data_IF_731633283574
#
_entry.id   IF_731633283574
#
_cell.length_a   1.000
_cell.length_b   1.000
_cell.length_c   1.000
_cell.angle_alpha   90.00
_cell.angle_beta   90.00
_cell.angle_gamma   90.00
#
_symmetry.space_group_name_H-M   'P 1'
#
loop_
_entity.id
_entity.type
_entity.pdbx_description
1 polymer ?
#
# COMPACT_ATOMS: atom_id res chain seq x y z
N UNK A 1 8.99 -6.27 -34.47
CA UNK A 1 8.01 -6.13 -33.60
C UNK A 1 7.59 -7.01 -32.66
N UNK A 2 7.49 -8.32 -33.02
CA UNK A 2 7.83 -9.05 -31.79
C UNK A 2 8.45 -8.85 -30.29
N UNK A 3 9.54 -8.62 -30.36
CA UNK A 3 10.39 -8.37 -29.00
C UNK A 3 9.56 -7.27 -28.28
N UNK A 4 9.10 -6.64 -28.75
CA UNK A 4 8.37 -5.36 -27.60
C UNK A 4 7.19 -5.86 -26.89
N UNK A 5 6.45 -7.08 -27.86
CA UNK A 5 4.69 -7.46 -27.49
C UNK A 5 5.45 -8.67 -26.24
N UNK A 6 6.77 -9.15 -26.09
CA UNK A 6 7.02 -9.85 -24.91
C UNK A 6 7.31 -9.33 -23.50
N UNK A 7 8.01 -8.38 -23.78
CA UNK A 7 8.54 -7.61 -22.76
C UNK A 7 6.96 -6.63 -22.29
N UNK A 8 6.12 -6.42 -23.12
CA UNK A 8 5.45 -5.78 -22.26
C UNK A 8 4.17 -7.01 -21.85
N UNK A 9 4.04 -7.83 -22.28
CA UNK A 9 3.27 -9.17 -21.86
C UNK A 9 3.90 -9.16 -20.36
N UNK A 10 5.48 -9.69 -20.20
CA UNK A 10 6.23 -9.88 -19.14
C UNK A 10 5.73 -9.04 -17.77
N UNK A 11 5.60 -7.55 -18.21
CA UNK A 11 5.46 -6.32 -17.15
C UNK A 11 4.00 -6.75 -16.75
N UNK A 12 2.95 -6.84 -17.57
CA UNK A 12 1.54 -6.54 -17.14
C UNK A 12 1.64 -8.16 -16.43
N UNK A 13 2.02 -9.20 -15.71
CA UNK A 13 1.71 -10.72 -15.70
C UNK A 13 2.75 -10.24 -14.65
N UNK A 14 4.07 -9.82 -14.14
CA UNK A 14 4.56 -8.98 -13.10
C UNK A 14 3.67 -8.03 -12.17
N UNK A 15 2.85 -6.73 -12.76
CA UNK A 15 1.94 -6.17 -12.17
C UNK A 15 1.16 -6.77 -11.56
N UNK A 16 0.34 -7.83 -12.54
CA UNK A 16 -0.93 -8.95 -11.59
C UNK A 16 -0.58 -9.42 -10.58
N UNK A 17 0.78 -9.82 -10.10
CA UNK A 17 1.01 -10.46 -9.26
C UNK A 17 1.75 -9.22 -7.90
N UNK A 18 1.97 -7.98 -7.57
CA UNK A 18 2.03 -7.20 -6.45
C UNK A 18 0.58 -6.93 -5.87
N UNK A 19 -0.73 -6.92 -6.74
CA UNK A 19 -1.71 -6.96 -5.88
C UNK A 19 -2.18 -8.57 -5.26
N UNK A 20 -1.12 -9.19 -5.11
CA UNK A 20 -1.87 -10.71 -4.19
C UNK A 20 -0.61 -10.73 -3.42
N UNK A 21 -0.14 -9.68 -2.63
CA UNK A 21 1.13 -10.13 -1.53
C UNK A 21 0.13 -10.29 -0.02
N UNK A 22 0.72 -10.88 0.69
CA UNK A 22 -0.15 -11.18 2.03
C UNK A 22 0.18 -9.96 2.31
N UNK A 23 -1.27 -9.29 3.50
CA UNK A 23 -1.42 -7.83 4.14
C UNK A 23 -1.36 -8.54 5.53
N UNK A 24 -0.43 -7.14 6.40
CA UNK A 24 -0.31 -7.07 7.13
C UNK A 24 -1.42 -6.89 8.06
N UNK A 25 -1.84 -7.25 9.63
CA UNK A 25 -3.16 -7.43 10.17
C UNK A 25 -2.67 -8.02 11.42
N UNK A 26 -3.30 -7.09 12.49
CA UNK A 26 -2.74 -7.14 14.05
C UNK A 26 -3.68 -8.02 14.73
N UNK A 27 -3.33 -9.02 15.82
CA UNK A 27 -3.98 -10.59 16.01
C UNK A 27 -3.10 -10.54 17.38
N UNK A 28 -3.99 -10.83 18.33
CA UNK A 28 -4.18 -11.21 19.61
C UNK A 28 -4.99 -12.46 19.79
N UNK A 29 -4.34 -13.46 20.09
CA UNK A 29 -5.33 -14.59 20.19
C UNK A 29 -6.92 -14.45 20.87
N UNK A 30 -7.75 -14.59 20.82
CA UNK A 30 -8.97 -14.75 21.59
C UNK A 30 -9.55 -13.21 21.81
N UNK A 31 -8.97 -12.11 21.31
CA UNK A 31 -9.60 -10.69 21.56
C UNK A 31 -10.52 -10.68 20.81
N UNK A 32 -11.69 -9.70 21.29
CA UNK A 32 -12.91 -9.36 20.71
C UNK A 32 -12.62 -8.26 19.51
N UNK A 33 -13.71 -8.06 18.33
CA UNK A 33 -12.75 -7.83 16.91
C UNK A 33 -13.21 -6.01 16.98
N UNK A 34 -14.23 -6.06 18.27
CA UNK A 34 -14.80 -4.66 18.70
C UNK A 34 -13.55 -3.52 19.36
N UNK A 35 -12.50 -4.63 20.32
CA UNK A 35 -11.71 -4.50 21.07
C UNK A 35 -10.23 -3.91 20.41
N UNK A 36 -10.30 -4.66 19.55
CA UNK A 36 -8.92 -4.67 18.46
C UNK A 36 -9.32 -2.82 17.54
N UNK A 37 -10.52 -2.93 17.09
CA UNK A 37 -10.71 -1.89 16.27
C UNK A 37 -10.59 -0.75 17.19
N UNK A 38 -11.19 -0.77 18.27
CA UNK A 38 -11.34 0.46 19.77
C UNK A 38 -9.51 0.70 19.65
N UNK A 39 -8.59 -0.44 20.51
CA UNK A 39 -7.10 -0.38 20.78
C UNK A 39 -6.86 0.50 19.50
N UNK A 40 -6.68 -0.02 18.26
CA UNK A 40 -6.46 0.34 17.01
C UNK A 40 -6.33 2.00 16.60
N UNK A 41 -7.79 2.00 17.16
CA UNK A 41 -8.21 4.06 16.91
C UNK A 41 -7.31 4.67 17.88
N UNK A 42 -7.42 3.91 19.11
CA UNK A 42 -6.48 5.01 20.41
C UNK A 42 -5.32 4.56 19.72
N UNK A 43 -4.27 3.96 19.62
CA UNK A 43 -2.93 4.14 19.32
C UNK A 43 -2.52 4.83 18.01
N UNK A 44 -3.52 4.97 16.80
CA UNK A 44 -3.47 5.49 15.36
C UNK A 44 -3.84 7.17 16.23
N UNK A 45 -4.87 7.29 16.80
CA UNK A 45 -5.17 9.04 17.49
C UNK A 45 -3.74 9.30 18.34
N UNK A 46 -2.95 8.66 18.61
CA UNK A 46 -2.45 8.97 20.01
C UNK A 46 -0.87 9.01 18.32
N UNK A 47 -0.23 8.15 17.79
CA UNK A 47 0.64 8.51 17.45
C UNK A 47 0.40 9.80 16.00
N UNK A 48 -0.78 10.38 15.61
CA UNK A 48 -1.51 11.59 14.99
C UNK A 48 -0.55 12.44 16.00
N UNK A 49 -1.05 12.89 17.17
CA UNK A 49 -0.47 13.87 18.37
C UNK A 49 0.72 13.43 18.31
N UNK A 50 1.29 12.63 18.53
CA UNK A 50 3.14 12.33 18.47
C UNK A 50 3.89 13.09 17.44
N UNK A 51 3.09 12.00 16.23
CA UNK A 51 3.47 12.20 15.05
C UNK A 51 2.59 12.80 14.30
N UNK A 52 2.65 14.33 14.28
CA UNK A 52 1.23 15.39 13.47
C UNK A 52 1.67 15.31 11.87
N UNK A 53 1.14 15.22 10.88
CA UNK A 53 1.47 15.22 9.43
C UNK A 53 1.98 16.64 9.13
N UNK A 54 3.21 15.76 8.52
CA UNK A 54 3.79 17.25 8.52
C UNK A 54 4.71 17.49 7.07
N UNK A 55 3.64 17.93 5.73
CA UNK A 55 3.99 17.79 4.44
C UNK A 55 4.43 18.72 3.85
N UNK A 56 5.63 18.41 3.34
CA UNK A 56 6.51 19.09 2.53
C UNK A 56 6.20 18.81 0.82
N UNK A 57 6.42 19.60 0.34
CA UNK A 57 6.37 20.39 -1.21
C UNK A 57 7.73 19.92 -1.65
N UNK A 58 8.25 18.92 -2.53
CA UNK A 58 9.23 18.80 -3.25
C UNK A 58 9.24 18.94 -4.59
N UNK A 59 9.90 18.61 -5.18
CA UNK A 59 10.03 18.75 -6.97
C UNK A 59 10.99 17.73 -7.32
N UNK A 60 10.89 16.89 -8.29
CA UNK A 60 11.19 15.77 -9.01
C UNK A 60 12.55 16.74 -9.52
N UNK A 61 14.15 15.98 -10.14
CA UNK A 61 15.06 17.11 -10.79
C UNK A 61 14.13 17.07 -12.09
N UNK A 62 14.64 18.28 -12.72
CA UNK A 62 14.29 18.20 -14.12
C UNK A 62 15.20 17.24 -15.43
N UNK A 63 14.05 17.24 -16.48
CA UNK A 63 14.81 16.20 -17.20
C UNK A 63 15.10 16.58 -18.22
N UNK A 64 16.23 16.50 -19.19
CA UNK A 64 16.76 17.09 -20.59
C UNK A 64 16.51 16.43 -21.22
N UNK A 65 15.59 16.69 -22.70
CA UNK A 65 15.52 15.92 -23.76
C UNK A 65 16.54 16.45 -24.77
N UNK A 66 17.50 15.94 -25.37
CA UNK A 66 18.24 15.74 -26.31
C UNK A 66 17.69 16.15 -27.76
N UNK A 67 18.07 17.39 -28.22
CA UNK A 67 17.75 17.69 -29.84
C UNK A 67 17.88 16.51 -30.40
N UNK A 68 16.55 16.11 -31.97
CA UNK A 68 17.05 15.06 -32.80
C UNK A 68 16.81 15.82 -34.32
N UNK A 69 17.37 14.94 -35.06
CA UNK A 69 17.12 15.17 -36.29
C UNK A 69 16.49 14.31 -37.11
N UNK A 70 15.23 14.90 -37.64
CA UNK A 70 13.87 14.55 -38.28
C UNK A 70 14.21 14.81 -40.24
N UNK A 71 13.87 13.70 -40.53
CA UNK A 71 14.05 13.67 -42.32
C UNK A 71 12.92 13.01 -42.48
N UNK A 72 12.13 13.88 -43.56
CA UNK A 72 11.05 13.61 -44.41
C UNK A 72 10.82 13.75 -46.01
N UNK A 73 11.52 12.72 -46.57
CA UNK A 73 11.04 13.46 -47.87
C UNK A 73 12.29 13.51 -48.50
N UNK A 74 13.66 13.66 -47.96
CA UNK A 74 14.54 14.14 -48.17
C UNK A 74 15.05 14.82 -47.84
N UNK A 75 14.19 15.94 -47.14
CA UNK A 75 14.52 17.10 -46.65
C UNK A 75 14.93 16.81 -44.95
N UNK A 76 15.38 17.16 -44.37
CA UNK A 76 15.96 16.85 -42.88
C UNK A 76 16.16 18.17 -42.32
N UNK A 77 15.29 18.21 -40.65
CA UNK A 77 15.25 19.92 -39.76
C UNK A 77 15.93 19.20 -38.17
N UNK A 78 16.48 19.86 -37.69
CA UNK A 78 16.68 19.88 -36.66
C UNK A 78 15.99 20.70 -35.48
N UNK A 79 15.63 19.41 -34.71
CA UNK A 79 14.75 20.00 -33.28
C UNK A 79 15.92 20.10 -32.05
N UNK A 80 16.00 21.53 -31.39
CA UNK A 80 16.77 21.88 -30.76
C UNK A 80 16.19 20.86 -29.59
N UNK A 81 17.24 21.07 -28.49
CA UNK A 81 17.06 20.01 -27.05
C UNK A 81 16.31 20.91 -25.98
N UNK A 82 15.37 20.23 -25.24
CA UNK A 82 14.85 21.10 -24.31
C UNK A 82 14.77 20.29 -22.82
N UNK A 83 14.42 21.07 -22.05
CA UNK A 83 14.23 20.44 -20.50
C UNK A 83 12.56 20.24 -20.17
N UNK A 84 12.43 19.52 -19.46
CA UNK A 84 11.14 19.45 -19.16
C UNK A 84 11.13 19.49 -17.22
N UNK A 85 10.75 20.24 -17.07
CA UNK A 85 10.49 20.52 -15.32
C UNK A 85 9.76 19.33 -14.50
N UNK A 86 10.97 19.46 -13.47
CA UNK A 86 10.57 18.05 -12.68
C UNK A 86 8.94 17.89 -12.00
N UNK A 87 7.84 17.23 -11.91
CA UNK A 87 6.92 17.15 -11.42
C UNK A 87 6.59 17.37 -10.12
N UNK A 88 6.23 18.17 -9.45
CA UNK A 88 5.57 18.81 -7.57
C UNK A 88 5.19 17.55 -7.19
N UNK A 89 5.88 17.04 -6.17
CA UNK A 89 5.11 16.01 -4.93
C UNK A 89 4.70 15.85 -3.88
N UNK A 90 3.89 16.10 -2.79
CA UNK A 90 3.81 16.18 -1.50
C UNK A 90 4.17 14.68 -0.56
N UNK A 91 5.40 15.39 0.31
CA UNK A 91 5.59 13.71 1.11
C UNK A 91 4.83 14.28 2.51
N UNK A 92 4.36 13.33 3.22
CA UNK A 92 4.91 13.09 4.66
C UNK A 92 5.79 13.02 5.72
N UNK A 93 6.65 13.55 5.72
CA UNK A 93 7.63 13.27 6.20
C UNK A 93 7.88 12.75 7.74
N UNK A 94 6.26 12.72 8.82
CA UNK A 94 6.44 12.01 9.40
C UNK A 94 5.86 10.75 9.46
N UNK A 95 4.93 10.66 8.83
CA UNK A 95 4.59 9.40 8.46
C UNK A 95 5.30 8.36 8.64
N UNK A 96 6.69 8.01 8.08
CA UNK A 96 7.08 6.44 9.02
C UNK A 96 7.33 6.39 10.12
N UNK A 97 7.55 7.54 11.02
CA UNK A 97 7.79 8.01 12.63
C UNK A 97 6.29 7.33 13.00
N UNK A 98 5.22 7.86 12.90
CA UNK A 98 3.68 7.72 12.87
C UNK A 98 2.96 6.43 13.19
N UNK A 99 4.04 5.75 11.68
CA UNK A 99 3.26 4.06 11.76
C UNK A 99 4.61 3.04 12.98
N UNK A 100 5.65 3.47 12.94
CA UNK A 100 6.38 3.27 14.45
C UNK A 100 5.39 3.31 15.25
N UNK A 101 5.43 4.46 15.79
CA UNK A 101 4.38 4.83 16.78
C UNK A 101 3.19 3.51 16.96
N UNK A 102 2.31 3.68 16.31
CA UNK A 102 1.03 2.92 16.00
C UNK A 102 1.54 1.43 16.55
N UNK A 103 2.72 0.53 15.56
CA UNK A 103 2.94 -0.55 16.09
C UNK A 103 3.44 -0.54 17.22
N UNK A 104 4.02 0.56 18.14
CA UNK A 104 4.32 0.30 19.30
C UNK A 104 3.54 0.11 20.27
N UNK A 105 2.41 1.26 19.98
CA UNK A 105 1.18 0.99 20.67
C UNK A 105 0.57 -0.27 20.68
N UNK A 106 0.41 -0.97 19.69
CA UNK A 106 -0.47 -2.34 19.66
C UNK A 106 0.72 -2.86 19.98
N UNK A 107 1.77 -3.17 19.96
CA UNK A 107 2.71 -4.34 20.70
C UNK A 107 2.78 -4.34 22.44
N UNK A 108 2.68 -2.83 23.02
CA UNK A 108 2.84 -2.78 24.20
C UNK A 108 0.79 -3.12 24.72
N UNK A 109 -0.03 -3.04 24.03
CA UNK A 109 -1.32 -3.56 24.35
C UNK A 109 -1.45 -5.41 24.00
N UNK A 110 -0.15 -6.03 23.46
CA UNK A 110 -0.11 -7.41 23.46
C UNK A 110 -0.61 -7.86 21.95
N UNK A 111 -0.78 -7.19 20.75
CA UNK A 111 -1.06 -7.21 19.33
C UNK A 111 0.25 -7.61 18.75
N UNK A 112 0.14 -8.60 18.33
CA UNK A 112 1.68 -8.87 16.90
C UNK A 112 1.19 -8.46 15.38
N UNK A 113 1.57 -8.32 14.82
CA UNK A 113 1.76 -8.18 13.55
C UNK A 113 2.10 -8.96 12.85
N UNK A 114 0.97 -9.45 11.76
CA UNK A 114 1.21 -11.19 10.81
C UNK A 114 0.62 -10.55 9.78
N UNK A 115 1.22 -11.31 8.54
CA UNK A 115 1.18 -11.49 7.30
C UNK A 115 0.35 -12.31 7.28
N UNK A 116 -0.84 -12.08 6.94
CA UNK A 116 -2.43 -13.11 6.03
C UNK A 116 -2.35 -13.25 4.78
N UNK A 117 -2.38 -13.95 4.44
CA UNK A 117 -2.65 -14.72 2.84
C UNK A 117 -3.80 -13.66 2.31
N UNK A 118 -4.16 -12.89 1.10
CA UNK A 118 -5.61 -12.61 0.99
C UNK A 118 -7.00 -13.33 0.31
N UNK A 119 -7.65 -13.11 1.14
CA UNK A 119 -8.85 -13.64 0.92
C UNK A 119 -9.38 -13.71 -0.46
N UNK A 120 -9.21 -14.77 -1.18
CA UNK A 120 -9.81 -15.38 -2.78
C UNK A 120 -11.48 -14.81 -3.39
N UNK A 121 -11.74 -15.49 -1.99
CA UNK A 121 -13.82 -15.13 -2.31
C UNK A 121 -13.83 -13.75 -1.75
N UNK A 122 -14.71 -12.91 -2.44
CA UNK A 122 -15.26 -11.27 -2.43
C UNK A 122 -16.68 -11.28 -0.74
N UNK A 123 -17.02 -12.58 -1.06
CA UNK A 123 -18.52 -12.50 -0.47
C UNK A 123 -17.88 -12.77 0.99
N UNK A 124 -18.17 -11.63 1.92
CA UNK A 124 -17.94 -11.07 3.12
C UNK A 124 -19.52 -11.69 4.00
N UNK A 125 -19.35 -12.51 4.84
CA UNK A 125 -19.95 -12.71 5.59
C UNK A 125 -20.22 -11.27 6.38
N UNK A 126 -20.98 -11.45 7.24
CA UNK A 126 -20.45 -9.85 8.33
C UNK A 126 -20.59 -10.48 9.68
N UNK A 127 -18.85 -10.44 9.49
CA UNK A 127 -18.69 -10.93 11.30
C UNK A 127 -19.67 -9.86 12.12
N UNK A 128 -20.20 -11.00 13.48
CA UNK A 128 -20.83 -9.95 14.59
C UNK A 128 -20.16 -8.84 15.15
N UNK A 129 -20.68 -7.65 15.37
CA UNK A 129 -19.58 -6.84 16.63
C UNK A 129 -19.63 -7.69 17.91
N UNK A 130 -18.82 -8.11 18.44
CA UNK A 130 -18.17 -9.39 19.56
C UNK A 130 -17.78 -10.26 19.76
N UNK A 131 -17.39 -10.60 17.89
CA UNK A 131 -16.76 -11.93 17.30
C UNK A 131 -15.73 -11.89 17.92
N UNK A 132 -14.94 -13.19 18.51
CA UNK A 132 -13.52 -12.78 19.03
C UNK A 132 -13.01 -13.80 17.74
N UNK A 133 -11.49 -12.99 17.77
CA UNK A 133 -10.56 -13.76 16.75
C UNK A 133 -10.46 -14.76 17.35
N UNK A 134 -10.86 -15.86 15.93
CA UNK A 134 -10.74 -17.55 16.09
C UNK A 134 -9.10 -17.69 16.13
N UNK A 135 -8.56 -18.53 16.24
CA UNK A 135 -7.26 -18.87 16.82
C UNK A 135 -6.92 -18.96 14.37
N UNK A 136 -5.36 -18.99 14.60
CA UNK A 136 -5.00 -18.81 13.32
C UNK A 136 -4.81 -20.55 12.84
N UNK A 137 -5.97 -20.81 11.64
CA UNK A 137 -5.66 -21.91 11.08
C UNK A 137 -4.67 -21.26 9.66
N UNK A 138 -3.93 -22.66 9.36
CA UNK A 138 -3.33 -22.17 8.16
C UNK A 138 -3.82 -21.83 7.02
N UNK A 139 -5.55 -21.82 7.09
CA UNK A 139 -6.31 -21.55 6.23
C UNK A 139 -7.10 -20.14 6.20
N UNK A 140 -6.32 -19.23 7.24
CA UNK A 140 -6.72 -17.94 7.85
C UNK A 140 -6.12 -17.17 6.74
N UNK A 141 -7.10 -15.87 6.18
CA UNK A 141 -6.96 -15.17 5.31
C UNK A 141 -7.33 -13.44 5.76
N UNK A 142 -6.73 -12.82 5.52
CA UNK A 142 -7.34 -11.46 5.58
C UNK A 142 -7.98 -10.42 4.69
N UNK A 143 -9.03 -9.89 4.58
CA UNK A 143 -10.30 -8.94 3.57
C UNK A 143 -9.52 -7.74 4.05
N UNK A 144 -8.89 -6.45 2.99
CA UNK A 144 -9.77 -5.33 3.29
C UNK A 144 -10.83 -5.28 2.51
N UNK A 145 -11.64 -4.20 3.56
CA UNK A 145 -12.54 -3.91 2.74
C UNK A 145 -12.52 -2.31 2.94
N UNK A 146 -13.60 -1.71 1.66
CA UNK A 146 -13.21 -0.48 1.13
C UNK A 146 -13.25 1.17 1.97
N UNK A 147 -13.59 0.50 3.21
CA UNK A 147 -13.15 2.00 4.37
C UNK A 147 -11.89 1.63 4.97
N UNK A 148 -11.44 0.84 4.51
CA UNK A 148 -9.69 0.74 5.02
C UNK A 148 -9.66 -0.60 6.06
N UNK A 149 -10.92 -1.40 6.61
CA UNK A 149 -11.01 -1.99 7.89
C UNK A 149 -10.21 -2.78 7.56
N UNK A 150 -9.69 -4.17 8.19
CA UNK A 150 -9.29 -5.37 7.76
C UNK A 150 -9.77 -6.47 9.12
N UNK A 151 -10.64 -7.53 8.03
CA UNK A 151 -11.07 -8.85 8.66
C UNK A 151 -10.07 -9.31 8.54
N UNK A 152 -9.90 -10.49 9.59
CA UNK A 152 -9.40 -11.94 9.37
C UNK A 152 -10.35 -12.80 9.52
N UNK A 153 -10.93 -13.87 8.46
CA UNK A 153 -11.85 -14.80 8.35
C UNK A 153 -10.98 -16.51 8.75
N UNK A 154 -11.67 -17.29 9.28
CA UNK A 154 -10.67 -18.66 9.39
C UNK A 154 -11.71 -19.10 8.43
N UNK A 155 -10.21 -19.67 7.50
CA UNK A 155 -10.49 -20.19 5.58
C UNK A 155 -10.86 -19.57 4.79
N UNK A 156 -10.33 -19.18 3.53
CA UNK A 156 -10.85 -18.72 2.52
C UNK A 156 -11.41 -20.20 1.60
#
# INVERSE_FOLDING_TARGET
MRRNLSILAGLVLLLGAAACGPLPVYYRQGAEVSRLRSDELICQAQALKDAPVANEIRQHPPVFYPGRKVCHGGDCYYHPGYWVEGSIYTVDVNKPLRKRLERSCMAAKGYQQIALKRCTRRTAPVVPPGARLAPLTEAACAQRNRDGSIIIRPGG
#
